data_IF_018915720107
#
_entry.id   IF_018915720107
#
_cell.length_a   1.000
_cell.length_b   1.000
_cell.length_c   1.000
_cell.angle_alpha   90.00
_cell.angle_beta   90.00
_cell.angle_gamma   90.00
#
_symmetry.space_group_name_H-M   'P 1'
#
loop_
_entity.id
_entity.type
_entity.pdbx_description
1 polymer ?
#
# COMPACT_ATOMS: atom_id res chain seq x y z
N UNK A 1 -7.93 4.63 -15.27
CA UNK A 1 -6.66 4.43 -14.57
C UNK A 1 -6.07 5.51 -14.04
N UNK A 2 -5.49 5.57 -12.34
CA UNK A 2 -5.22 6.46 -11.58
C UNK A 2 -3.88 6.16 -11.38
N UNK A 3 -3.46 7.48 -11.34
CA UNK A 3 -1.58 7.50 -11.83
C UNK A 3 -0.97 7.10 -9.75
N UNK A 4 0.39 6.61 -9.75
CA UNK A 4 0.52 6.24 -8.64
C UNK A 4 1.15 7.34 -7.55
N UNK A 5 0.90 8.74 -7.90
CA UNK A 5 0.83 10.41 -7.52
C UNK A 5 -0.56 10.05 -6.80
N UNK A 6 -1.95 10.21 -7.39
CA UNK A 6 -2.90 9.93 -7.39
C UNK A 6 -3.41 8.63 -6.03
N UNK A 7 -2.77 7.40 -6.01
CA UNK A 7 -2.89 6.48 -4.77
C UNK A 7 -2.10 7.04 -4.15
N UNK A 8 -1.05 7.37 -3.27
CA UNK A 8 0.17 8.35 -2.59
C UNK A 8 -0.78 9.43 -1.79
N UNK A 9 -1.29 10.38 -2.83
CA UNK A 9 -2.01 11.72 -1.99
C UNK A 9 -3.54 10.69 -1.32
N UNK A 10 -4.21 10.10 -1.80
CA UNK A 10 -5.31 9.66 -1.08
C UNK A 10 -4.67 7.73 0.10
N UNK A 11 -3.36 7.80 0.08
CA UNK A 11 -3.34 7.06 1.02
C UNK A 11 -2.40 7.97 1.91
N UNK A 12 -2.35 8.99 2.01
CA UNK A 12 -1.72 10.23 2.84
C UNK A 12 -0.12 9.93 2.81
N UNK A 13 0.65 9.31 1.98
CA UNK A 13 2.06 8.94 2.00
C UNK A 13 2.97 9.92 0.91
N UNK A 14 4.04 9.97 0.93
CA UNK A 14 5.26 10.72 -0.27
C UNK A 14 4.88 9.40 -1.55
N UNK A 15 5.08 9.68 -2.38
CA UNK A 15 5.28 9.19 -3.89
C UNK A 15 6.07 8.65 -3.93
N UNK A 16 7.56 8.37 -3.22
CA UNK A 16 8.59 7.73 -3.05
C UNK A 16 8.55 6.23 -2.00
N UNK A 17 7.66 6.64 -1.00
CA UNK A 17 7.52 5.57 0.42
C UNK A 17 6.12 4.83 -1.08
N UNK A 18 5.38 5.32 -1.76
CA UNK A 18 4.10 4.58 -2.38
C UNK A 18 4.86 3.65 -3.51
N UNK A 19 6.36 4.33 -4.07
CA UNK A 19 7.59 3.72 -5.19
C UNK A 19 7.76 2.46 -4.84
N UNK A 20 8.03 2.70 -3.04
CA UNK A 20 8.86 1.30 -2.41
C UNK A 20 7.97 0.07 -1.75
N UNK A 21 6.28 0.42 -2.00
CA UNK A 21 5.42 -0.11 -1.24
C UNK A 21 4.87 -1.35 -2.68
N UNK A 22 5.16 -0.72 -4.27
CA UNK A 22 5.25 -1.57 -5.64
C UNK A 22 6.43 -2.45 -5.33
N UNK A 23 7.80 -2.36 -4.81
CA UNK A 23 8.43 -2.76 -4.83
C UNK A 23 8.91 -3.78 -3.71
N UNK A 24 8.04 -4.77 -3.96
CA UNK A 24 7.91 -5.99 -2.60
C UNK A 24 9.24 -6.45 -2.43
N UNK A 25 10.75 -6.38 -3.07
CA UNK A 25 12.31 -6.27 -2.53
C UNK A 25 12.34 -5.31 -1.68
N UNK A 26 12.27 -4.05 -1.50
CA UNK A 26 12.93 -3.00 -1.13
C UNK A 26 11.97 -1.87 0.27
N UNK A 27 11.00 -3.22 0.20
CA UNK A 27 9.96 -2.72 1.30
C UNK A 27 9.40 -3.58 2.02
N UNK A 28 9.31 -3.82 3.54
CA UNK A 28 8.85 -4.73 4.60
C UNK A 28 7.89 -4.13 5.36
N UNK A 29 6.89 -4.25 4.87
CA UNK A 29 5.02 -3.04 5.10
C UNK A 29 4.78 -3.71 6.71
N UNK A 30 4.12 -2.71 7.38
CA UNK A 30 3.48 -3.28 8.64
C UNK A 30 1.85 -3.79 8.34
N UNK A 31 1.42 -4.57 8.99
CA UNK A 31 0.69 -4.83 8.88
C UNK A 31 -1.10 -3.94 8.69
N UNK A 32 -0.88 -3.20 9.64
CA UNK A 32 -1.46 -2.05 9.80
C UNK A 32 -1.28 -1.29 8.30
N UNK A 33 -0.19 -1.25 7.70
CA UNK A 33 0.17 -0.77 6.09
C UNK A 33 -0.42 -1.16 5.25
N UNK A 34 -0.59 -2.24 5.27
CA UNK A 34 -1.53 -3.84 4.63
C UNK A 34 -2.65 -3.11 4.69
N UNK A 35 -3.42 -3.07 5.80
CA UNK A 35 -4.38 -2.82 5.68
C UNK A 35 -4.88 -1.24 5.46
N UNK A 36 -4.22 -0.68 5.17
CA UNK A 36 -4.48 0.84 4.99
C UNK A 36 -4.40 1.03 3.60
N UNK A 37 -3.69 0.13 2.72
CA UNK A 37 -3.80 -0.06 1.64
C UNK A 37 -4.79 -0.96 0.86
N UNK A 38 -5.24 -1.83 1.30
CA UNK A 38 -6.62 -2.49 1.06
C UNK A 38 -7.85 -1.38 1.15
N UNK A 39 -7.85 -1.37 2.22
CA UNK A 39 -9.29 -0.24 2.53
C UNK A 39 -9.22 1.45 1.62
N UNK A 40 -8.18 1.78 0.88
CA UNK A 40 -8.00 2.95 0.82
C UNK A 40 -8.24 2.20 -1.18
N UNK A 41 -8.14 1.14 -1.39
CA UNK A 41 -8.06 0.02 -2.85
C UNK A 41 -9.57 -0.64 -2.84
N UNK A 42 -10.62 -0.19 -2.04
CA UNK A 42 -11.54 -1.00 -1.66
C UNK A 42 -11.25 -2.70 -1.79
N UNK A 43 -10.21 -3.40 -1.44
CA UNK A 43 -9.95 -4.45 -1.19
C UNK A 43 -9.94 -5.08 -0.10
N UNK A 44 -10.69 -6.35 -0.06
CA UNK A 44 -10.29 -7.08 1.18
C UNK A 44 -9.03 -8.04 1.32
N UNK A 45 -8.44 -7.69 2.60
CA UNK A 45 -7.14 -8.54 2.76
C UNK A 45 -7.37 -9.65 4.26
N UNK A 46 -6.92 -10.83 3.68
CA UNK A 46 -6.53 -12.06 5.08
C UNK A 46 -5.29 -12.26 5.61
N UNK A 47 -5.19 -12.40 6.39
CA UNK A 47 -3.31 -12.82 6.97
C UNK A 47 -3.79 -14.12 7.50
N UNK A 48 -2.57 -15.49 7.11
CA UNK A 48 -2.49 -16.76 7.26
C UNK A 48 -0.79 -16.50 8.03
N UNK A 49 -1.26 -17.31 9.31
CA UNK A 49 -0.31 -17.88 9.47
C UNK A 49 0.22 -19.58 9.51
N UNK A 50 0.75 -20.17 8.70
CA UNK A 50 1.81 -21.17 8.47
C UNK A 50 1.65 -22.11 9.66
#
# INVERSE_FOLDING_TARGET
NKSQIEIAKKLGISYQAYQKLENPRKCNPTLKTLEKIAKTMKKKIEFAIK
#
